data_IF_624411432343
#
_entry.id   IF_624411432343
#
_cell.length_a   1.000
_cell.length_b   1.000
_cell.length_c   1.000
_cell.angle_alpha   90.00
_cell.angle_beta   90.00
_cell.angle_gamma   90.00
#
_symmetry.space_group_name_H-M   'P 1'
#
loop_
_entity.id
_entity.type
_entity.pdbx_description
1 polymer ?
#
# COMPACT_ATOMS: atom_id res chain seq x y z
N UNK A 1 12.43 32.40 -24.06
CA UNK A 1 12.46 30.86 -22.94
C UNK A 1 12.12 30.68 -21.54
N UNK A 2 10.94 29.85 -21.56
CA UNK A 2 10.89 30.10 -20.00
C UNK A 2 11.16 28.75 -19.71
N UNK A 3 11.52 28.44 -18.11
CA UNK A 3 11.41 26.53 -18.08
C UNK A 3 10.19 25.99 -18.21
N UNK A 4 8.89 26.56 -17.94
CA UNK A 4 7.87 25.79 -18.04
C UNK A 4 7.41 25.85 -19.62
N UNK A 5 7.92 26.45 -20.72
CA UNK A 5 7.80 26.14 -22.38
C UNK A 5 8.56 24.99 -22.62
N UNK A 6 9.66 24.97 -22.08
CA UNK A 6 10.94 24.23 -22.36
C UNK A 6 10.06 23.08 -22.10
N UNK A 7 10.38 22.65 -21.07
CA UNK A 7 9.65 21.18 -20.02
C UNK A 7 8.47 20.94 -20.90
N UNK A 8 7.19 21.42 -21.38
CA UNK A 8 6.04 21.48 -22.01
C UNK A 8 6.73 21.08 -23.63
N UNK A 9 7.43 21.42 -24.18
CA UNK A 9 7.82 21.46 -25.94
C UNK A 9 8.93 19.97 -25.85
N UNK A 10 9.63 20.22 -24.54
CA UNK A 10 10.55 18.69 -24.78
C UNK A 10 9.91 17.61 -24.13
N UNK A 11 8.71 17.80 -23.10
CA UNK A 11 7.78 16.16 -23.29
C UNK A 11 7.31 16.13 -24.12
N UNK A 12 6.58 17.49 -24.97
CA UNK A 12 5.73 17.12 -26.50
C UNK A 12 6.44 15.97 -27.33
N UNK A 13 8.32 16.33 -27.54
CA UNK A 13 8.65 15.94 -28.34
C UNK A 13 9.15 14.48 -28.05
N UNK A 14 9.76 14.16 -26.50
CA UNK A 14 9.89 12.91 -26.10
C UNK A 14 9.03 12.01 -26.21
N UNK A 15 7.41 12.07 -25.93
CA UNK A 15 6.34 11.26 -26.46
C UNK A 15 6.05 10.72 -27.82
N UNK A 16 6.44 11.84 -28.40
CA UNK A 16 6.60 11.52 -30.09
C UNK A 16 7.20 10.38 -30.36
N UNK A 17 8.61 10.69 -29.95
CA UNK A 17 9.75 9.69 -30.26
C UNK A 17 9.28 8.23 -29.55
N UNK A 18 9.09 8.05 -27.95
CA UNK A 18 8.86 6.82 -27.62
C UNK A 18 7.40 6.38 -27.84
N UNK A 19 6.53 7.11 -28.21
CA UNK A 19 5.26 6.74 -29.10
C UNK A 19 4.96 5.14 -29.51
N UNK A 20 6.11 5.26 -30.93
CA UNK A 20 6.02 3.87 -31.36
C UNK A 20 6.94 2.67 -30.82
N UNK A 21 7.42 2.43 -29.95
CA UNK A 21 8.15 1.50 -28.96
C UNK A 21 7.33 1.32 -28.24
N UNK A 22 6.53 2.04 -27.46
CA UNK A 22 5.25 1.92 -26.03
C UNK A 22 4.30 1.07 -27.10
N UNK A 23 4.24 1.39 -28.55
CA UNK A 23 2.94 1.07 -29.45
C UNK A 23 3.29 -0.96 -29.77
N UNK A 24 4.92 -1.14 -30.04
CA UNK A 24 5.79 -2.32 -30.19
C UNK A 24 5.45 -2.92 -28.96
N UNK A 25 5.44 -2.65 -28.17
CA UNK A 25 5.95 -3.33 -26.62
C UNK A 25 4.43 -3.56 -26.13
N UNK A 26 3.27 -2.85 -26.29
CA UNK A 26 1.99 -3.49 -26.42
C UNK A 26 1.36 -4.12 -27.41
N UNK A 27 1.91 -4.04 -28.10
CA UNK A 27 1.83 -5.35 -28.96
C UNK A 27 1.77 -6.94 -29.24
N UNK A 28 3.39 -6.99 -28.60
CA UNK A 28 3.62 -7.92 -28.20
C UNK A 28 4.41 -8.38 -26.63
N UNK A 29 2.64 -9.59 -26.40
CA UNK A 29 2.79 -10.09 -25.00
C UNK A 29 3.91 -10.89 -24.67
N UNK A 30 5.28 -11.48 -25.75
CA UNK A 30 5.93 -12.41 -25.25
C UNK A 30 7.28 -11.05 -24.41
N UNK A 31 7.19 -9.38 -25.02
CA UNK A 31 7.66 -8.77 -24.16
C UNK A 31 7.80 -8.12 -23.20
N UNK A 32 6.58 -8.41 -22.63
CA UNK A 32 5.96 -7.97 -21.49
C UNK A 32 6.00 -8.97 -20.54
N UNK A 33 6.20 -10.56 -20.78
CA UNK A 33 6.41 -11.05 -20.07
C UNK A 33 7.91 -11.49 -19.43
N UNK A 34 9.07 -10.76 -20.57
CA UNK A 34 10.40 -11.11 -20.77
C UNK A 34 10.11 -10.20 -19.51
N UNK A 35 9.97 -8.50 -19.61
CA UNK A 35 10.05 -7.48 -18.47
C UNK A 35 9.55 -8.01 -17.11
N UNK A 36 8.66 -8.10 -16.66
CA UNK A 36 8.46 -9.24 -15.71
C UNK A 36 9.38 -10.13 -15.29
N UNK A 37 9.80 -10.80 -15.84
CA UNK A 37 11.13 -11.57 -15.29
C UNK A 37 12.70 -11.04 -15.47
N UNK A 38 12.69 -9.77 -16.29
CA UNK A 38 13.87 -9.13 -16.09
C UNK A 38 14.02 -8.14 -14.75
N UNK A 39 13.28 -7.83 -14.66
CA UNK A 39 12.43 -6.29 -13.27
C UNK A 39 11.19 -6.82 -12.96
N UNK A 40 11.61 -7.78 -11.58
CA UNK A 40 10.31 -8.29 -10.96
C UNK A 40 10.48 -7.10 -10.11
N UNK A 41 9.12 -6.81 -9.22
CA UNK A 41 8.58 -5.98 -8.84
C UNK A 41 9.64 -5.74 -7.37
N UNK A 42 10.12 -4.56 -6.94
CA UNK A 42 10.60 -4.49 -5.69
C UNK A 42 10.06 -5.98 -4.98
N UNK A 43 10.21 -6.54 -3.41
CA UNK A 43 9.77 -7.30 -2.38
C UNK A 43 8.99 -6.16 -1.76
N UNK A 44 7.68 -6.29 -1.70
CA UNK A 44 6.97 -5.79 -0.56
C UNK A 44 7.56 -5.63 0.79
N UNK A 45 7.29 -3.68 0.98
CA UNK A 45 8.45 -3.14 2.30
C UNK A 45 7.44 -4.46 3.60
N UNK A 46 8.34 -4.80 4.22
CA UNK A 46 8.03 -6.15 5.44
C UNK A 46 7.25 -5.49 5.93
N UNK A 47 5.87 -5.41 6.26
CA UNK A 47 5.09 -5.09 6.91
C UNK A 47 5.76 -5.19 8.71
N UNK A 48 5.93 -4.05 8.69
CA UNK A 48 6.81 -4.21 10.39
C UNK A 48 5.33 -4.58 11.21
N UNK A 49 6.05 -5.68 11.74
CA UNK A 49 5.01 -6.60 12.72
C UNK A 49 5.31 -5.61 13.92
N UNK A 50 3.92 -5.55 14.22
CA UNK A 50 3.96 -4.21 15.71
C UNK A 50 3.93 -5.33 16.60
N UNK A 51 5.40 -4.67 17.19
CA UNK A 51 5.88 -5.46 18.50
C UNK A 51 4.98 -4.79 19.54
N UNK A 52 4.23 -5.76 20.17
CA UNK A 52 3.53 -6.08 21.49
C UNK A 52 3.79 -5.27 22.34
N UNK A 53 3.49 -3.69 22.55
CA UNK A 53 3.99 -3.05 24.03
C UNK A 53 3.88 -3.39 24.67
N UNK A 54 4.45 -4.59 25.17
CA UNK A 54 4.53 -5.54 26.61
C UNK A 54 5.30 -4.41 27.98
N UNK A 55 4.16 -3.87 28.41
CA UNK A 55 4.15 -2.19 29.66
C UNK A 55 4.88 -3.61 30.52
N UNK A 56 6.05 -4.01 30.47
CA UNK A 56 6.44 -4.90 31.53
C UNK A 56 6.43 -4.63 33.05
N UNK A 57 5.49 -5.47 33.75
CA UNK A 57 5.11 -5.43 35.33
C UNK A 57 5.67 -4.36 36.29
N UNK A 58 5.62 -2.81 35.71
CA UNK A 58 5.79 -1.93 36.23
C UNK A 58 4.66 -1.00 36.60
N UNK A 59 3.90 -1.35 37.13
CA UNK A 59 2.16 -0.80 37.70
C UNK A 59 2.35 -1.07 39.12
N UNK A 60 2.98 -0.02 39.72
CA UNK A 60 3.22 -0.55 41.50
C UNK A 60 1.41 0.37 42.02
N UNK A 61 0.92 -1.20 42.23
CA UNK A 61 -0.10 -1.54 42.08
C UNK A 61 -1.27 -3.09 42.14
N UNK A 62 -0.45 -3.86 41.28
CA UNK A 62 -0.77 -5.49 41.07
C UNK A 62 -0.45 -6.02 42.33
N UNK A 63 -1.48 -5.92 43.25
CA UNK A 63 -1.46 -6.48 45.17
C UNK A 63 -3.09 -6.61 45.01
N UNK A 64 -3.84 -7.63 44.53
CA UNK A 64 -4.41 -8.27 45.00
C UNK A 64 -5.42 -7.67 45.59
N UNK A 65 -6.97 -7.19 45.25
CA UNK A 65 -7.70 -7.08 45.72
C UNK A 65 -8.84 -7.06 44.64
N UNK A 66 -10.22 -7.64 44.14
CA UNK A 66 -12.07 -7.15 43.65
C UNK A 66 -11.81 -7.60 42.38
N UNK A 67 -11.72 -8.98 42.04
CA UNK A 67 -13.16 -9.40 41.49
C UNK A 67 -14.52 -8.64 41.73
N UNK A 68 -15.08 -8.01 40.93
CA UNK A 68 -16.57 -7.83 40.25
C UNK A 68 -16.40 -6.66 39.63
N UNK A 69 -17.66 -6.90 38.75
CA UNK A 69 -18.15 -6.60 37.71
C UNK A 69 -18.58 -6.14 35.98
N UNK A 70 -18.93 -7.06 35.30
CA UNK A 70 -19.68 -6.81 33.86
C UNK A 70 -18.84 -6.97 32.76
N UNK A 71 -19.73 -7.81 31.81
CA UNK A 71 -18.86 -7.52 30.33
C UNK A 71 -19.48 -6.48 29.73
N UNK A 72 -19.26 -5.80 28.41
CA UNK A 72 -19.60 -5.30 27.91
C UNK A 72 -19.39 -5.60 26.64
N UNK A 73 -19.93 -6.08 25.61
CA UNK A 73 -20.22 -6.50 24.16
C UNK A 73 -19.09 -5.68 22.94
N UNK A 74 -18.96 -6.57 22.11
CA UNK A 74 -18.25 -5.90 21.08
C UNK A 74 -19.31 -6.22 20.39
N UNK A 75 -19.74 -5.05 19.64
CA UNK A 75 -20.41 -5.11 17.97
C UNK A 75 -21.23 -4.23 18.27
N UNK A 76 -20.86 -3.66 16.67
CA UNK A 76 -21.01 -2.11 15.56
C UNK A 76 -19.80 -2.24 14.80
N UNK A 77 -18.82 -2.41 14.96
CA UNK A 77 -17.96 -2.05 13.58
C UNK A 77 -17.47 -3.09 12.49
N UNK A 78 -18.05 -4.07 12.40
CA UNK A 78 -17.67 -5.31 11.47
C UNK A 78 -18.72 -5.56 10.27
N UNK A 79 -20.20 -5.55 10.99
CA UNK A 79 -21.46 -5.27 9.86
C UNK A 79 -21.06 -4.23 8.74
N UNK A 80 -21.31 -2.71 8.97
CA UNK A 80 -21.01 -1.68 8.25
C UNK A 80 -20.00 -2.14 7.24
N UNK A 81 -18.85 -2.43 7.50
CA UNK A 81 -17.54 -2.52 6.48
C UNK A 81 -17.75 -3.90 5.77
N UNK A 82 -18.66 -4.52 5.62
CA UNK A 82 -19.12 -6.04 4.98
C UNK A 82 -20.11 -5.63 3.93
N UNK A 83 -21.27 -4.60 3.95
CA UNK A 83 -22.17 -4.44 3.70
C UNK A 83 -21.15 -2.98 2.63
N UNK A 84 -20.27 -2.19 2.73
CA UNK A 84 -20.03 -1.16 2.30
C UNK A 84 -18.81 -1.41 1.13
N UNK A 85 -18.78 -2.98 0.85
CA UNK A 85 -17.70 -4.21 0.16
C UNK A 85 -18.61 -4.56 -0.75
N UNK A 86 -19.50 -4.82 -0.59
CA UNK A 86 -20.48 -5.50 -1.65
C UNK A 86 -21.71 -4.39 -2.56
N UNK A 87 -21.32 -3.55 -3.03
CA UNK A 87 -21.83 -2.54 -3.61
C UNK A 87 -21.15 -1.81 -4.77
#
# INVERSE_FOLDING_TARGET
LTPQLLKAAVTTALNKLLAPVQAAFQANPDWQEIEKKAYPPPPEPEKKKKKPKDKGCRYPGGGAAAAAAAPRQEVDGVEEKLEKLAV
#
